data_IF_814438923991
#
_entry.id   IF_814438923991
#
_cell.length_a   1.000
_cell.length_b   1.000
_cell.length_c   1.000
_cell.angle_alpha   90.00
_cell.angle_beta   90.00
_cell.angle_gamma   90.00
#
_symmetry.space_group_name_H-M   'P 1'
#
loop_
_entity.id
_entity.type
_entity.pdbx_description
1 polymer ?
#
# COMPACT_ATOMS: atom_id res chain seq x y z
N UNK A 1 13.68 -2.22 -20.08
CA UNK A 1 13.06 -2.53 -19.14
C UNK A 1 13.60 -3.49 -18.19
N UNK A 2 13.44 -3.08 -17.11
CA UNK A 2 14.22 -3.95 -15.96
C UNK A 2 12.90 -5.04 -15.23
N UNK A 3 13.10 -5.94 -15.40
CA UNK A 3 12.10 -6.82 -14.69
C UNK A 3 12.60 -6.96 -13.09
N UNK A 4 11.32 -6.23 -12.47
CA UNK A 4 11.15 -6.07 -10.89
C UNK A 4 11.79 -7.85 -10.43
N UNK A 5 11.27 -8.72 -11.02
CA UNK A 5 11.98 -10.37 -10.59
C UNK A 5 13.54 -9.97 -10.33
N UNK A 6 14.27 -9.66 -11.30
CA UNK A 6 15.89 -9.58 -11.44
C UNK A 6 16.38 -8.75 -9.99
N UNK A 7 15.66 -7.47 -9.84
CA UNK A 7 16.08 -7.08 -8.44
C UNK A 7 15.98 -7.42 -7.22
N UNK A 8 14.73 -8.41 -6.58
CA UNK A 8 14.39 -9.22 -5.84
C UNK A 8 15.32 -10.33 -5.98
N UNK A 9 15.65 -10.95 -7.04
CA UNK A 9 16.81 -12.20 -7.66
C UNK A 9 18.21 -11.61 -6.30
N UNK A 10 18.70 -10.60 -6.95
CA UNK A 10 19.38 -9.77 -6.41
C UNK A 10 19.97 -9.44 -5.01
N UNK A 11 18.93 -9.10 -4.16
CA UNK A 11 18.73 -9.01 -3.26
C UNK A 11 18.56 -10.20 -2.30
N UNK A 12 17.99 -10.72 -2.17
CA UNK A 12 17.49 -12.69 -1.85
C UNK A 12 18.86 -13.21 -2.07
N UNK A 13 19.69 -13.07 -2.92
CA UNK A 13 21.09 -13.38 -3.36
C UNK A 13 21.90 -12.65 -1.86
N UNK A 14 22.07 -11.48 -2.07
CA UNK A 14 22.80 -10.87 -0.70
C UNK A 14 22.58 -10.93 0.46
N UNK A 15 21.13 -10.74 0.94
CA UNK A 15 20.31 -11.87 2.06
C UNK A 15 21.33 -12.87 2.49
N UNK A 16 21.06 -14.09 1.47
CA UNK A 16 21.49 -15.31 1.73
C UNK A 16 22.70 -15.19 2.08
N UNK A 17 23.80 -14.76 1.37
CA UNK A 17 25.83 -14.63 1.69
C UNK A 17 25.34 -13.93 3.14
N UNK A 18 24.81 -12.88 3.48
CA UNK A 18 25.17 -12.07 4.44
C UNK A 18 25.11 -13.33 5.75
N UNK A 19 23.77 -14.15 5.92
CA UNK A 19 23.45 -15.20 6.41
C UNK A 19 24.50 -16.23 6.71
N UNK A 20 24.93 -17.01 5.47
CA UNK A 20 25.83 -17.78 5.75
C UNK A 20 27.18 -17.48 6.26
N UNK A 21 27.60 -16.07 6.12
CA UNK A 21 28.95 -15.61 6.66
C UNK A 21 29.02 -15.40 7.92
N UNK A 22 27.70 -14.68 8.80
CA UNK A 22 27.12 -14.96 10.45
C UNK A 22 27.07 -15.81 10.85
N UNK A 23 26.32 -16.76 10.36
CA UNK A 23 26.29 -17.98 11.04
C UNK A 23 27.72 -18.71 11.54
N UNK A 24 28.81 -18.44 9.80
CA UNK A 24 30.33 -19.36 10.07
C UNK A 24 30.79 -18.29 11.23
N UNK A 25 30.78 -16.87 11.35
CA UNK A 25 31.36 -16.53 12.52
C UNK A 25 31.19 -16.88 13.95
N UNK A 26 29.69 -16.97 14.00
CA UNK A 26 29.53 -17.29 15.51
C UNK A 26 29.79 -18.93 15.46
N UNK A 27 30.25 -19.84 14.74
CA UNK A 27 30.73 -20.59 15.05
C UNK A 27 32.39 -20.74 16.01
N UNK A 28 33.00 -19.58 15.65
CA UNK A 28 34.66 -19.34 16.18
C UNK A 28 34.96 -18.75 16.83
N UNK A 29 33.26 -18.10 17.99
CA UNK A 29 34.20 -18.10 19.55
C UNK A 29 32.96 -18.29 20.19
N UNK A 30 33.30 -18.60 21.79
CA UNK A 30 32.19 -19.18 23.04
C UNK A 30 31.83 -18.27 23.87
N UNK A 31 32.69 -17.10 23.82
CA UNK A 31 32.92 -16.38 25.44
C UNK A 31 31.85 -15.47 25.25
N UNK A 32 31.92 -14.30 24.17
CA UNK A 32 31.11 -13.27 23.69
C UNK A 32 30.02 -13.88 22.97
N UNK A 33 29.89 -15.55 22.29
CA UNK A 33 28.82 -15.75 21.63
C UNK A 33 27.74 -16.29 22.06
N UNK A 34 27.28 -15.79 23.68
CA UNK A 34 26.10 -16.12 24.26
C UNK A 34 24.42 -15.02 23.71
N UNK A 35 25.21 -14.05 24.07
CA UNK A 35 24.84 -12.23 24.25
C UNK A 35 24.40 -12.20 22.64
N UNK A 36 25.67 -12.09 21.94
CA UNK A 36 25.61 -11.90 20.43
C UNK A 36 25.10 -12.90 19.63
N UNK A 37 24.89 -14.29 20.12
CA UNK A 37 24.50 -15.06 18.84
C UNK A 37 22.82 -14.87 19.76
N UNK A 38 22.37 -14.63 20.52
CA UNK A 38 21.17 -14.78 20.80
C UNK A 38 20.54 -13.43 20.08
N UNK A 39 21.43 -12.31 20.21
CA UNK A 39 20.51 -10.78 19.05
C UNK A 39 21.21 -11.43 17.65
N UNK A 40 21.85 -12.37 17.16
CA UNK A 40 22.14 -12.73 15.58
C UNK A 40 21.00 -13.41 15.59
N UNK A 41 20.75 -14.19 16.29
CA UNK A 41 19.33 -15.58 16.27
C UNK A 41 18.30 -14.87 16.20
N UNK A 42 18.24 -13.61 16.70
CA UNK A 42 16.76 -12.97 16.66
C UNK A 42 16.83 -12.31 15.37
N UNK A 43 17.48 -11.58 14.72
CA UNK A 43 17.59 -10.52 13.94
C UNK A 43 17.56 -11.66 12.73
N UNK A 44 18.17 -12.71 12.42
CA UNK A 44 17.69 -13.61 11.38
C UNK A 44 16.34 -13.84 10.80
N UNK A 45 15.44 -14.37 11.89
CA UNK A 45 14.50 -14.88 11.22
C UNK A 45 13.57 -13.20 10.93
N UNK A 46 14.09 -11.84 11.71
CA UNK A 46 13.24 -10.44 11.22
C UNK A 46 14.11 -10.49 10.07
N UNK A 47 14.74 -10.35 9.65
CA UNK A 47 15.33 -10.21 8.53
C UNK A 47 14.72 -10.68 7.27
N UNK A 48 14.59 -11.78 7.32
CA UNK A 48 13.65 -12.73 6.43
C UNK A 48 12.73 -12.57 6.31
N UNK A 49 11.83 -12.32 7.65
CA UNK A 49 10.27 -11.81 7.80
C UNK A 49 9.77 -10.67 6.86
N UNK A 50 11.23 -9.54 6.98
CA UNK A 50 11.25 -8.20 6.16
C UNK A 50 10.81 -8.84 5.29
N UNK A 51 11.95 -9.36 4.76
CA UNK A 51 12.27 -9.71 2.85
C UNK A 51 10.86 -10.17 2.23
N UNK A 52 10.43 -11.14 2.84
CA UNK A 52 8.52 -11.47 2.32
C UNK A 52 7.98 -10.87 2.53
N UNK A 53 7.95 -9.98 3.26
CA UNK A 53 6.66 -8.85 3.03
C UNK A 53 7.21 -8.00 2.23
N UNK A 54 8.05 -7.58 2.18
CA UNK A 54 8.72 -6.66 1.02
C UNK A 54 8.17 -7.37 -0.39
N UNK A 55 8.38 -8.44 -0.75
CA UNK A 55 8.18 -9.05 -1.84
C UNK A 55 6.74 -9.48 -2.11
N UNK A 56 6.17 -10.31 -1.08
CA UNK A 56 4.52 -10.39 -1.10
C UNK A 56 3.82 -9.00 -0.95
N UNK A 57 3.94 -7.83 -0.44
CA UNK A 57 3.91 -6.62 -0.40
C UNK A 57 3.90 -6.50 -1.85
N UNK A 58 5.26 -6.08 -2.98
CA UNK A 58 5.01 -5.75 -3.92
C UNK A 58 4.40 -6.63 -5.00
N UNK A 59 4.30 -7.96 -5.17
CA UNK A 59 3.06 -8.71 -6.06
C UNK A 59 1.74 -8.05 -5.74
N UNK A 60 1.22 -8.04 -4.33
CA UNK A 60 0.17 -7.64 -3.77
C UNK A 60 -0.35 -6.50 -4.65
N UNK A 61 0.57 -5.54 -3.99
CA UNK A 61 0.40 -3.96 -4.49
C UNK A 61 0.26 -3.63 -6.23
N UNK A 62 1.29 -4.94 -6.74
CA UNK A 62 0.98 -4.48 -8.35
C UNK A 62 -0.29 -5.42 -9.14
N UNK A 63 -0.72 -6.37 -8.34
CA UNK A 63 -1.70 -7.25 -8.58
C UNK A 63 -3.22 -6.55 -8.69
N UNK A 64 -3.24 -5.32 -7.37
CA UNK A 64 -4.59 -4.77 -6.84
C UNK A 64 -4.54 -3.24 -7.91
N UNK A 65 -3.19 -3.08 -8.31
CA UNK A 65 -3.25 -1.50 -9.14
C UNK A 65 -3.67 -2.28 -10.09
N UNK A 66 -3.31 -3.15 -11.00
CA UNK A 66 -4.04 -4.17 -12.13
C UNK A 66 -5.22 -4.46 -12.17
N UNK A 67 -5.83 -4.57 -11.22
CA UNK A 67 -7.09 -5.17 -10.63
C UNK A 67 -8.13 -4.02 -10.90
N UNK A 68 -7.88 -3.09 -10.66
CA UNK A 68 -8.48 -1.64 -10.28
C UNK A 68 -8.25 -1.01 -11.35
N UNK A 69 -6.67 -1.47 -12.36
CA UNK A 69 -7.05 -0.53 -13.59
C UNK A 69 -8.30 -1.05 -14.86
N UNK A 70 -8.16 -2.38 -14.25
CA UNK A 70 -9.67 -3.66 -15.02
C UNK A 70 -10.50 -3.03 -14.91
N UNK A 71 -10.97 -2.93 -14.06
CA UNK A 71 -12.17 -2.39 -13.16
C UNK A 71 -12.14 -0.93 -13.88
N UNK A 72 -11.68 0.36 -13.70
CA UNK A 72 -11.67 1.47 -14.76
C UNK A 72 -11.74 1.26 -15.97
N UNK A 73 -11.32 0.20 -16.41
CA UNK A 73 -11.16 0.00 -18.02
C UNK A 73 -13.10 -0.34 -18.36
N UNK A 74 -12.94 -1.14 -17.62
CA UNK A 74 -14.74 -1.60 -17.76
C UNK A 74 -16.16 -1.05 -17.37
N UNK A 75 -15.63 -0.13 -16.65
CA UNK A 75 -16.73 1.55 -16.39
C UNK A 75 -16.48 2.39 -17.34
N UNK A 76 -15.39 2.19 -18.44
CA UNK A 76 -15.72 3.18 -19.34
C UNK A 76 -15.21 4.24 -18.96
N UNK A 77 -13.99 4.40 -18.30
CA UNK A 77 -13.54 5.60 -17.82
C UNK A 77 -12.43 5.94 -18.45
N UNK A 78 -12.53 7.18 -18.76
CA UNK A 78 -11.41 8.00 -20.14
C UNK A 78 -9.87 8.20 -20.00
N UNK A 79 -9.61 7.90 -18.59
CA UNK A 79 -8.07 7.53 -18.44
C UNK A 79 -7.64 6.53 -17.43
N UNK A 80 -7.43 5.39 -16.97
CA UNK A 80 -7.31 4.32 -15.89
C UNK A 80 -5.96 4.39 -15.24
N UNK A 81 -5.03 4.93 -16.25
CA UNK A 81 -3.75 4.69 -15.96
C UNK A 81 -3.39 5.97 -14.38
N UNK A 82 -3.83 6.81 -13.76
CA UNK A 82 -3.79 7.43 -12.85
C UNK A 82 -4.35 6.41 -12.14
N UNK A 83 -5.53 6.12 -11.93
CA UNK A 83 -5.48 5.46 -10.61
C UNK A 83 -5.02 4.30 -10.30
N UNK A 84 -4.75 3.33 -11.17
CA UNK A 84 -3.41 2.36 -11.29
C UNK A 84 -2.30 3.04 -10.68
N UNK A 85 -1.51 3.74 -10.47
CA UNK A 85 -0.44 4.62 -10.17
C UNK A 85 -0.75 5.37 -8.55
N UNK A 86 -2.06 5.73 -8.37
CA UNK A 86 -2.01 5.95 -6.89
C UNK A 86 -2.20 4.88 -6.42
N UNK A 87 -3.24 3.91 -6.73
CA UNK A 87 -2.98 2.51 -5.90
C UNK A 87 -1.20 2.13 -5.56
N UNK A 88 -0.33 2.01 -6.46
CA UNK A 88 0.93 1.85 -6.41
C UNK A 88 1.91 2.11 -5.60
N UNK A 89 1.92 3.79 -5.85
CA UNK A 89 2.45 4.69 -4.74
C UNK A 89 1.56 4.60 -3.13
N UNK A 90 0.44 4.58 -2.86
CA UNK A 90 0.05 4.42 -1.72
C UNK A 90 0.45 2.86 -1.31
N UNK A 91 -0.04 1.69 -2.12
CA UNK A 91 0.53 -0.06 -1.62
C UNK A 91 2.14 0.43 -1.06
N UNK A 92 2.73 0.77 -2.04
CA UNK A 92 4.24 0.37 -1.61
C UNK A 92 5.03 1.02 0.03
N UNK A 93 4.01 2.64 -0.31
CA UNK A 93 4.11 3.12 0.99
C UNK A 93 3.65 2.05 2.45
N UNK A 94 2.67 1.66 2.25
CA UNK A 94 2.12 0.55 3.25
C UNK A 94 3.34 -0.32 3.59
N UNK A 95 3.66 -1.24 2.33
CA UNK A 95 4.90 -2.45 2.36
C UNK A 95 5.89 -1.90 2.89
N UNK A 96 6.53 -0.73 2.55
CA UNK A 96 7.53 0.37 3.53
C UNK A 96 7.23 0.38 4.66
N UNK A 97 6.40 0.95 5.29
CA UNK A 97 6.00 0.91 6.62
C UNK A 97 5.93 -0.40 7.11
N UNK A 98 5.49 -1.39 6.87
CA UNK A 98 5.33 -2.73 7.50
C UNK A 98 6.93 -3.14 7.44
N UNK A 99 7.72 -3.11 6.71
CA UNK A 99 8.88 -3.54 6.30
C UNK A 99 9.79 -2.99 7.24
N UNK A 100 9.63 -1.53 7.97
CA UNK A 100 10.55 -0.80 8.87
C UNK A 100 9.90 -1.32 9.93
N UNK A 101 8.54 -1.10 10.66
CA UNK A 101 8.14 -2.48 11.88
C UNK A 101 8.88 -3.48 11.93
N UNK A 102 8.70 -4.70 10.79
CA UNK A 102 9.55 -5.52 10.69
C UNK A 102 10.76 -5.50 11.57
N UNK A 103 11.72 -4.91 11.03
CA UNK A 103 12.94 -4.76 11.08
C UNK A 103 13.02 -3.90 12.82
N UNK A 104 12.32 -3.71 13.82
CA UNK A 104 12.59 -3.41 14.75
C UNK A 104 13.19 -2.29 15.10
N UNK A 105 13.00 -1.43 14.25
CA UNK A 105 13.90 0.00 14.12
C UNK A 105 12.16 0.97 15.22
N UNK A 106 11.57 0.46 16.09
CA UNK A 106 10.70 0.60 16.65
C UNK A 106 11.50 -0.44 18.08
N UNK A 107 10.92 0.30 19.28
CA UNK A 107 10.77 -0.16 20.34
C UNK A 107 9.08 0.78 20.45
N UNK A 108 9.33 2.09 20.03
CA UNK A 108 8.04 3.08 20.88
C UNK A 108 7.82 4.09 19.19
N UNK A 109 9.33 4.73 20.12
CA UNK A 109 9.49 6.46 19.51
C UNK A 109 9.58 6.99 17.97
N UNK A 110 10.24 6.03 17.28
CA UNK A 110 10.62 5.98 15.69
C UNK A 110 8.83 5.76 15.29
N UNK A 111 8.42 4.34 15.44
CA UNK A 111 7.12 4.04 15.13
C UNK A 111 6.43 4.87 15.22
N UNK A 112 5.83 5.74 16.32
CA UNK A 112 5.13 6.52 16.40
C UNK A 112 5.51 7.96 16.05
N UNK A 113 6.37 8.26 15.51
CA UNK A 113 6.85 9.78 14.90
C UNK A 113 6.08 9.33 13.25
N UNK A 114 7.25 8.15 12.82
CA UNK A 114 6.68 7.68 11.33
C UNK A 114 4.51 7.51 11.01
N UNK A 115 4.40 7.03 12.15
CA UNK A 115 2.59 7.05 11.82
C UNK A 115 2.18 8.49 11.99
N UNK A 116 2.71 9.51 12.91
CA UNK A 116 1.97 11.03 12.91
C UNK A 116 2.54 11.53 11.47
N UNK A 117 3.51 10.95 11.18
CA UNK A 117 3.81 11.72 9.99
C UNK A 117 2.80 11.46 8.52
N UNK A 118 2.65 10.40 8.44
CA UNK A 118 1.63 9.53 7.46
C UNK A 118 0.54 9.94 7.74
N UNK A 119 -0.35 10.16 9.03
CA UNK A 119 -1.56 10.64 9.87
C UNK A 119 -1.87 11.98 8.81
N UNK A 120 -0.64 12.94 9.61
CA UNK A 120 -0.77 13.92 9.30
C UNK A 120 -0.81 14.63 7.39
N UNK A 121 0.17 13.54 6.85
CA UNK A 121 0.02 13.49 5.51
C UNK A 121 -1.18 13.11 4.71
N UNK A 122 -1.74 11.99 5.52
CA UNK A 122 -2.79 11.30 5.13
C UNK A 122 -4.29 12.30 5.54
N UNK A 123 -4.30 13.21 6.26
CA UNK A 123 -5.13 14.21 6.66
C UNK A 123 -5.31 15.20 5.97
N UNK A 124 -4.01 15.77 5.50
CA UNK A 124 -3.67 16.75 4.80
C UNK A 124 -4.41 16.70 3.53
N UNK A 125 -3.82 15.14 2.56
CA UNK A 125 -4.65 15.08 1.39
C UNK A 125 -6.50 14.86 1.73
N UNK A 126 -7.00 14.26 2.78
CA UNK A 126 -7.74 14.25 2.78
C UNK A 126 -9.09 15.52 3.30
N UNK A 127 -8.13 16.39 3.55
CA UNK A 127 -8.64 17.91 3.65
C UNK A 127 -8.94 18.42 2.13
N UNK A 128 -7.69 18.55 1.15
CA UNK A 128 -7.35 18.74 0.22
C UNK A 128 -8.67 18.18 -0.85
N UNK A 129 -8.54 16.59 -1.06
CA UNK A 129 -9.53 16.23 -1.68
C UNK A 129 -11.30 16.38 -1.48
N UNK A 130 -11.38 16.68 0.18
CA UNK A 130 -12.69 16.64 0.58
C UNK A 130 -13.12 17.98 -0.02
N UNK A 131 -12.22 19.25 0.40
CA UNK A 131 -12.47 20.34 -0.14
C UNK A 131 -12.83 20.92 -2.05
N UNK A 132 -12.09 20.06 -2.40
CA UNK A 132 -11.78 19.95 -4.14
C UNK A 132 -12.62 19.36 -4.41
N UNK A 133 -13.80 17.88 -3.96
CA UNK A 133 -14.51 17.34 -4.54
C UNK A 133 -15.66 18.39 -3.78
N UNK A 134 -16.12 19.14 -3.39
CA UNK A 134 -17.18 19.65 -3.39
C UNK A 134 -18.17 20.30 -4.38
N UNK A 135 -17.37 20.94 -5.35
CA UNK A 135 -18.42 21.04 -6.57
C UNK A 135 -18.74 20.06 -7.14
N UNK A 136 -18.34 19.20 -7.67
CA UNK A 136 -18.52 17.78 -8.26
C UNK A 136 -19.64 17.18 -7.40
N UNK A 137 -19.40 17.10 -5.68
CA UNK A 137 -20.33 16.26 -5.19
C UNK A 137 -21.87 16.96 -5.49
N UNK A 138 -21.78 18.71 -5.25
CA UNK A 138 -22.87 19.56 -5.57
C UNK A 138 -23.46 19.41 -7.06
N UNK A 139 -23.06 19.24 -8.32
CA UNK A 139 -23.26 18.85 -9.27
C UNK A 139 -23.69 17.32 -9.44
N UNK A 140 -23.57 16.80 -9.20
CA UNK A 140 -23.77 15.00 -8.99
C UNK A 140 -25.38 15.06 -8.22
N UNK A 141 -25.42 15.69 -7.06
CA UNK A 141 -26.62 15.41 -6.10
C UNK A 141 -27.81 16.54 -7.00
N UNK A 142 -27.57 17.37 -7.10
CA UNK A 142 -27.94 18.65 -8.66
C UNK A 142 -28.78 17.64 -9.26
N UNK A 143 -28.05 17.33 -10.22
CA UNK A 143 -27.89 15.65 -11.29
C UNK A 143 -29.43 14.84 -11.00
N UNK A 144 -28.90 14.38 -9.61
CA UNK A 144 -29.67 13.20 -9.53
C UNK A 144 -30.98 13.35 -8.65
N UNK A 145 -31.08 14.84 -8.02
CA UNK A 145 -32.58 14.98 -7.58
C UNK A 145 -33.62 15.55 -8.83
N UNK A 146 -32.89 16.07 -9.54
CA UNK A 146 -33.51 16.57 -10.62
C UNK A 146 -33.88 14.92 -11.89
N UNK A 147 -33.75 14.25 -11.68
CA UNK A 147 -33.81 13.21 -12.64
C UNK A 147 -34.63 11.84 -11.77
N UNK A 148 -35.16 12.48 -10.84
CA UNK A 148 -35.96 11.92 -9.51
C UNK A 148 -37.20 12.53 -9.76
N UNK A 149 -37.00 14.03 -9.73
CA UNK A 149 -38.37 14.56 -10.39
C UNK A 149 -38.72 14.27 -11.36
N UNK A 150 -37.75 14.23 -12.93
CA UNK A 150 -38.82 14.47 -14.08
C UNK A 150 -39.14 12.64 -14.10
N UNK A 151 -38.75 11.40 -13.06
CA UNK A 151 -39.53 10.30 -13.32
C UNK A 151 -40.86 9.86 -12.91
N UNK A 152 -40.64 11.04 -11.51
CA UNK A 152 -42.03 11.64 -11.06
C UNK A 152 -43.71 12.33 -11.88
N UNK A 153 -42.60 13.29 -12.42
CA UNK A 153 -43.52 13.86 -13.64
C UNK A 153 -43.88 13.07 -15.09
N UNK A 154 -43.36 12.17 -15.06
CA UNK A 154 -43.33 10.98 -16.10
C UNK A 154 -44.70 10.04 -15.80
N UNK A 155 -44.14 9.68 -14.46
CA UNK A 155 -45.17 8.56 -13.72
C UNK A 155 -46.96 9.62 -13.41
N UNK A 156 -46.73 10.42 -13.05
CA UNK A 156 -48.12 11.18 -12.87
C UNK A 156 -48.65 11.12 -14.03
N UNK A 157 -47.97 11.97 -15.62
CA UNK A 157 -48.66 12.25 -16.64
C UNK A 157 -49.32 10.97 -16.64
N UNK A 158 -49.10 9.89 -17.12
CA UNK A 158 -49.33 8.60 -17.73
C UNK A 158 -50.36 8.28 -16.96
N UNK A 159 -51.22 8.81 -15.78
CA UNK A 159 -51.95 7.95 -14.76
C UNK A 159 -53.49 9.05 -15.19
N UNK A 160 -53.41 10.09 -16.00
CA UNK A 160 -54.18 10.68 -16.26
C UNK A 160 -54.37 11.00 -17.90
N UNK A 161 -54.17 9.78 -18.30
CA UNK A 161 -54.26 9.06 -20.19
C UNK A 161 -55.26 8.13 -20.35
N UNK A 162 -55.90 7.69 -18.84
CA UNK A 162 -56.11 6.62 -19.06
C UNK A 162 -57.82 6.42 -18.78
#
# INVERSE_FOLDING_TARGET
>A
EHSPSKLVGILAYWVLMVIVLSNTVARLDKGAASSISIWISSALPILIATCIIVVIGIVVVTFLSNFFITIARNAAVHNPVPIGKAIKYIGFIVVATMAMEQLGLGQTIVSTIFILLFAAAALGLALAFGIGCKDMARKFMEDFIRNLQEKERVRRGTDLEG
#
